data_IF_262140830623
#
_entry.id   IF_262140830623
#
_cell.length_a   1.000
_cell.length_b   1.000
_cell.length_c   1.000
_cell.angle_alpha   90.00
_cell.angle_beta   90.00
_cell.angle_gamma   90.00
#
_symmetry.space_group_name_H-M   'P 1'
#
loop_
_entity.id
_entity.type
_entity.pdbx_description
1 polymer ?
#
# COMPACT_ATOMS: atom_id res chain seq x y z
N UNK A 1 14.67 -3.36 -1.39
CA UNK A 1 13.72 -2.66 -1.66
C UNK A 1 12.74 -3.27 -3.10
N UNK A 2 11.16 -3.44 -2.78
CA UNK A 2 10.31 -3.60 -3.92
C UNK A 2 8.98 -2.93 -4.40
N UNK A 3 9.67 -2.85 -5.82
CA UNK A 3 7.81 -2.37 -6.44
C UNK A 3 6.71 -3.57 -6.41
N UNK A 4 5.49 -3.28 -6.09
CA UNK A 4 4.22 -4.18 -6.68
C UNK A 4 4.04 -3.88 -7.94
N UNK A 5 3.92 -4.99 -8.52
CA UNK A 5 2.71 -4.46 -10.36
C UNK A 5 1.61 -4.79 -8.94
N UNK A 6 0.82 -3.70 -10.16
CA UNK A 6 -0.45 -3.74 -10.07
C UNK A 6 -1.49 -3.96 -11.35
N UNK A 7 -1.83 -5.14 -11.56
CA UNK A 7 -2.65 -5.60 -12.11
C UNK A 7 -4.07 -4.88 -11.90
N UNK A 8 -5.02 -4.49 -13.49
CA UNK A 8 -6.59 -3.98 -13.46
C UNK A 8 -7.43 -4.84 -12.75
N UNK A 9 -6.93 -6.36 -12.16
CA UNK A 9 -7.37 -7.91 -11.37
C UNK A 9 -7.35 -7.32 -9.89
N UNK A 10 -6.70 -6.05 -9.97
CA UNK A 10 -6.66 -5.88 -8.50
C UNK A 10 -7.83 -5.30 -8.08
N UNK A 11 -8.01 -4.26 -9.03
CA UNK A 11 -9.24 -3.25 -8.45
C UNK A 11 -10.58 -3.73 -9.08
N UNK A 12 -10.71 -4.79 -9.69
CA UNK A 12 -12.29 -5.65 -10.62
C UNK A 12 -12.46 -6.42 -9.42
N UNK A 13 -11.08 -7.18 -8.77
CA UNK A 13 -11.24 -8.33 -7.65
C UNK A 13 -12.00 -7.55 -6.39
N UNK A 14 -11.44 -6.81 -5.81
CA UNK A 14 -11.78 -6.32 -4.98
C UNK A 14 -13.47 -5.95 -4.45
N UNK A 15 -14.25 -5.92 -5.80
CA UNK A 15 -15.98 -5.41 -5.79
C UNK A 15 -16.01 -7.02 -5.55
N UNK A 16 -15.57 -7.81 -6.09
CA UNK A 16 -16.55 -9.17 -6.52
C UNK A 16 -16.28 -10.43 -4.95
N UNK A 17 -15.68 -9.91 -4.40
CA UNK A 17 -15.52 -10.91 -2.89
C UNK A 17 -16.46 -10.23 -2.11
N UNK A 18 -17.75 -11.03 -2.03
CA UNK A 18 -18.55 -10.57 -1.07
C UNK A 18 -17.84 -10.66 0.32
N UNK A 19 -16.87 -10.45 0.98
CA UNK A 19 -16.54 -10.09 2.43
C UNK A 19 -15.97 -8.70 2.42
N UNK A 20 -16.71 -7.44 1.32
CA UNK A 20 -16.53 -6.22 1.27
C UNK A 20 -17.75 -5.23 1.33
N UNK A 21 -17.65 -4.90 2.23
CA UNK A 21 -19.57 -3.48 2.18
C UNK A 21 -18.96 -2.72 1.48
N UNK A 22 -19.22 -2.14 0.17
CA UNK A 22 -19.29 -1.00 -0.72
C UNK A 22 -20.33 -0.05 -0.35
N UNK A 23 -19.56 1.12 0.64
CA UNK A 23 -20.74 2.15 0.42
C UNK A 23 -20.39 3.28 -0.61
N UNK A 24 -21.12 3.67 -1.39
CA UNK A 24 -21.22 4.76 -1.87
C UNK A 24 -21.85 5.88 -1.38
N UNK A 25 -21.60 6.44 -0.95
CA UNK A 25 -22.25 7.69 -0.20
C UNK A 25 -23.31 8.50 -1.01
N UNK A 26 -24.77 8.69 -0.82
CA UNK A 26 -25.91 8.58 -1.17
C UNK A 26 -25.80 9.93 -1.90
N UNK A 27 -26.07 11.11 -2.91
CA UNK A 27 -26.39 12.07 -3.79
C UNK A 27 -26.88 12.82 -3.02
N UNK A 28 -26.29 14.44 -2.58
CA UNK A 28 -26.86 15.12 -1.27
C UNK A 28 -28.39 15.50 -1.93
N UNK A 29 -28.86 14.79 -3.03
CA UNK A 29 -30.15 15.60 -3.45
C UNK A 29 -31.14 14.46 -3.01
N UNK A 30 -31.86 14.72 -2.17
CA UNK A 30 -33.51 14.53 -1.82
C UNK A 30 -33.71 13.20 -0.75
N UNK A 31 -33.74 12.85 -0.01
CA UNK A 31 -34.19 11.94 1.10
C UNK A 31 -35.20 12.93 1.62
N UNK A 32 -36.46 13.09 0.82
CA UNK A 32 -37.73 13.70 1.43
C UNK A 32 -38.48 11.96 1.38
N UNK A 33 -38.84 11.89 2.82
CA UNK A 33 -39.51 10.48 2.65
C UNK A 33 -40.95 10.32 2.01
N UNK A 34 -40.92 9.57 1.07
CA UNK A 34 -42.37 9.11 0.18
C UNK A 34 -43.17 8.01 1.17
N UNK A 35 -44.29 8.97 1.87
CA UNK A 35 -45.48 8.17 1.78
C UNK A 35 -46.23 7.54 0.83
N UNK A 36 -47.45 6.75 0.84
CA UNK A 36 -47.53 6.71 -0.57
C UNK A 36 -48.97 7.35 -0.27
N UNK A 37 -50.36 8.08 -1.20
CA UNK A 37 -51.17 8.34 -1.62
C UNK A 37 -51.45 8.53 -2.71
N UNK A 38 -52.72 8.09 -3.63
CA UNK A 38 -53.17 7.34 -4.70
C UNK A 38 -53.80 8.38 -5.18
N UNK A 39 -53.48 8.03 -6.77
CA UNK A 39 -54.30 8.87 -7.76
C UNK A 39 -54.83 10.52 -8.29
N UNK A 40 -54.74 10.50 -9.46
CA UNK A 40 -54.89 11.95 -10.50
C UNK A 40 -54.32 11.75 -11.72
N UNK A 41 -55.23 12.34 -12.79
CA UNK A 41 -54.93 12.39 -14.37
C UNK A 41 -54.23 13.83 -14.53
N UNK A 42 -53.95 13.68 -15.65
CA UNK A 42 -53.80 14.72 -17.08
C UNK A 42 -52.95 15.43 -17.18
N UNK A 43 -52.48 15.76 -19.14
CA UNK A 43 -51.26 16.60 -19.81
C UNK A 43 -51.57 17.72 -19.69
N UNK A 44 -50.07 18.68 -19.84
CA UNK A 44 -50.19 19.54 -21.08
C UNK A 44 -48.93 19.91 -20.40
N UNK A 45 -47.77 20.09 -22.68
CA UNK A 45 -47.25 20.96 -23.16
C UNK A 45 -46.04 21.87 -22.41
N UNK A 46 -44.89 22.09 -23.02
CA UNK A 46 -44.32 22.60 -23.21
C UNK A 46 -43.55 24.08 -22.48
N UNK A 47 -42.39 24.84 -22.68
CA UNK A 47 -41.12 24.53 -23.06
C UNK A 47 -40.22 25.29 -22.54
N UNK A 48 -38.40 25.25 -22.86
CA UNK A 48 -37.79 26.26 -22.36
C UNK A 48 -37.78 26.93 -21.32
N UNK A 49 -36.23 26.94 -20.52
CA UNK A 49 -35.51 28.14 -20.07
C UNK A 49 -34.24 27.48 -19.36
N UNK A 50 -32.77 27.98 -19.76
CA UNK A 50 -31.53 27.86 -19.84
C UNK A 50 -30.95 28.02 -18.26
N UNK A 51 -30.20 28.11 -17.94
CA UNK A 51 -28.77 28.44 -16.98
C UNK A 51 -28.65 28.03 -15.67
N UNK A 52 -27.68 27.10 -14.88
CA UNK A 52 -26.42 27.73 -15.47
C UNK A 52 -25.52 26.55 -14.72
N UNK A 53 -24.20 26.73 -15.60
CA UNK A 53 -23.10 25.97 -14.84
C UNK A 53 -22.38 26.08 -13.77
N UNK A 54 -22.66 24.81 -12.84
CA UNK A 54 -21.50 24.95 -11.78
C UNK A 54 -21.40 23.17 -11.31
N UNK A 55 -21.48 22.03 -12.34
CA UNK A 55 -22.04 20.57 -12.00
C UNK A 55 -19.79 20.39 -11.52
N UNK A 56 -19.50 20.65 -10.86
CA UNK A 56 -18.17 20.01 -10.74
C UNK A 56 -18.55 18.55 -10.97
N UNK A 57 -17.64 17.81 -11.68
CA UNK A 57 -18.08 16.72 -11.77
C UNK A 57 -17.98 16.07 -10.30
N UNK A 58 -18.29 15.22 -9.64
CA UNK A 58 -18.46 14.55 -8.47
C UNK A 58 -18.15 12.99 -8.96
N UNK A 59 -16.68 13.05 -9.33
CA UNK A 59 -16.42 11.82 -9.63
C UNK A 59 -16.29 10.21 -8.33
N UNK A 60 -17.59 9.70 -8.40
CA UNK A 60 -18.03 7.82 -7.85
C UNK A 60 -16.65 7.89 -6.84
N UNK A 61 -17.01 8.68 -5.38
CA UNK A 61 -16.33 8.24 -4.31
C UNK A 61 -16.28 6.70 -3.74
N UNK A 62 -15.34 6.01 -3.77
CA UNK A 62 -16.08 4.83 -3.27
C UNK A 62 -14.99 4.62 -1.78
N UNK A 63 -15.62 4.09 -0.86
CA UNK A 63 -15.49 3.04 0.18
C UNK A 63 -15.49 1.77 0.43
N UNK A 64 -14.56 1.32 0.64
CA UNK A 64 -14.49 -0.11 0.63
C UNK A 64 -13.88 -0.37 2.45
N UNK A 65 -14.93 -1.05 2.71
CA UNK A 65 -15.03 -1.60 4.37
C UNK A 65 -14.64 -3.22 4.52
N UNK A 66 -13.54 -3.64 4.86
CA UNK A 66 -13.37 -4.97 4.98
C UNK A 66 -13.99 -5.83 6.04
N UNK A 67 -14.50 -7.21 6.03
CA UNK A 67 -15.66 -7.38 7.03
C UNK A 67 -14.81 -7.52 8.46
N UNK A 68 -15.67 -7.29 9.54
CA UNK A 68 -14.77 -7.46 10.59
C UNK A 68 -14.21 -8.78 10.98
N UNK A 69 -13.68 -8.72 12.14
CA UNK A 69 -12.99 -10.60 12.06
C UNK A 69 -14.71 -11.58 13.39
N UNK A 70 -14.56 -12.25 12.37
CA UNK A 70 -15.71 -13.44 13.02
C UNK A 70 -15.42 -13.40 15.11
N UNK A 71 -16.57 -13.38 15.34
CA UNK A 71 -16.05 -13.49 17.21
C UNK A 71 -15.68 -15.13 17.25
N UNK A 72 -15.42 -16.00 16.73
CA UNK A 72 -15.42 -16.91 16.97
C UNK A 72 -14.09 -17.70 17.78
N UNK A 73 -13.62 -18.28 18.26
CA UNK A 73 -12.67 -18.82 19.33
C UNK A 73 -11.52 -19.27 18.22
N UNK A 74 -11.54 -20.46 17.20
CA UNK A 74 -11.17 -21.04 16.08
C UNK A 74 -10.32 -20.38 15.03
N UNK A 75 -11.33 -18.73 14.78
CA UNK A 75 -10.98 -18.09 13.74
C UNK A 75 -10.13 -17.17 14.28
N UNK A 76 -9.62 -17.02 15.31
CA UNK A 76 -9.07 -16.15 16.89
C UNK A 76 -7.96 -16.56 16.36
N UNK A 77 -8.22 -18.07 16.69
CA UNK A 77 -6.82 -18.88 16.99
C UNK A 77 -6.38 -18.97 15.52
N UNK A 78 -6.67 -19.72 14.35
CA UNK A 78 -6.30 -19.83 13.04
C UNK A 78 -5.74 -18.63 12.40
N UNK A 79 -5.90 -16.93 12.99
CA UNK A 79 -5.58 -15.75 12.59
C UNK A 79 -4.53 -15.12 13.16
N UNK A 80 -4.23 -15.72 14.97
CA UNK A 80 -3.37 -15.57 15.77
C UNK A 80 -2.07 -16.59 15.13
N UNK A 81 -2.19 -17.30 14.89
CA UNK A 81 -1.15 -18.83 14.26
C UNK A 81 -1.24 -18.71 12.69
N UNK A 82 -1.69 -17.99 12.12
CA UNK A 82 -1.06 -17.28 10.80
C UNK A 82 -0.33 -15.97 11.10
N UNK A 83 -1.08 -14.92 11.94
CA UNK A 83 -0.45 -13.96 11.74
C UNK A 83 1.18 -14.19 12.60
N UNK A 84 1.27 -14.72 13.42
CA UNK A 84 2.22 -15.30 14.57
C UNK A 84 3.68 -15.87 13.42
N UNK A 85 2.84 -17.04 12.64
CA UNK A 85 3.89 -17.71 11.34
C UNK A 85 4.37 -16.85 10.49
N UNK A 86 3.22 -15.72 9.73
CA UNK A 86 3.55 -14.75 9.03
C UNK A 86 4.76 -14.06 9.53
N UNK A 87 4.66 -13.60 10.56
CA UNK A 87 5.39 -12.52 11.26
C UNK A 87 6.78 -13.04 11.70
N UNK A 88 6.89 -14.03 12.05
CA UNK A 88 7.79 -14.70 12.45
C UNK A 88 8.98 -15.42 11.44
N UNK A 89 8.07 -15.58 10.25
CA UNK A 89 9.07 -16.27 8.75
C UNK A 89 9.57 -15.00 8.77
N UNK A 90 9.00 -13.85 8.60
CA UNK A 90 9.53 -12.15 7.96
C UNK A 90 10.83 -11.99 9.03
N UNK A 91 10.58 -12.51 9.85
CA UNK A 91 11.43 -12.04 11.09
C UNK A 91 12.31 -12.79 11.37
N UNK A 92 12.21 -14.18 11.62
CA UNK A 92 13.31 -14.69 12.07
C UNK A 92 13.37 -16.27 11.33
N UNK A 93 13.30 -16.45 9.81
CA UNK A 93 13.45 -17.57 9.04
C UNK A 93 14.39 -17.53 9.00
N UNK A 94 15.60 -17.10 9.05
CA UNK A 94 17.23 -16.55 8.94
C UNK A 94 17.66 -17.38 10.56
N UNK A 95 17.53 -16.55 10.97
CA UNK A 95 17.35 -17.19 13.06
C UNK A 95 17.38 -18.62 13.75
N UNK A 96 16.19 -19.08 12.98
CA UNK A 96 15.03 -19.99 13.58
C UNK A 96 15.64 -21.03 12.53
N UNK A 97 16.57 -20.83 11.18
CA UNK A 97 17.49 -22.04 10.50
C UNK A 97 19.07 -21.99 11.37
N UNK A 98 19.25 -20.97 11.69
CA UNK A 98 20.34 -20.87 12.29
C UNK A 98 20.36 -21.86 13.67
N UNK A 99 19.58 -21.33 14.54
CA UNK A 99 19.89 -22.48 15.71
C UNK A 99 19.10 -23.92 15.24
N UNK A 100 18.57 -24.09 14.37
CA UNK A 100 18.12 -25.32 13.95
C UNK A 100 19.35 -25.79 13.34
N UNK A 101 20.04 -24.95 12.69
CA UNK A 101 21.44 -25.57 11.96
C UNK A 101 22.39 -26.05 13.56
N UNK A 102 22.23 -25.14 14.44
CA UNK A 102 23.63 -25.00 15.31
C UNK A 102 23.24 -26.28 16.73
N UNK A 103 22.12 -26.35 16.75
CA UNK A 103 21.29 -27.05 17.74
C UNK A 103 20.26 -28.59 17.73
N UNK A 104 20.06 -28.79 16.18
CA UNK A 104 19.27 -29.85 15.94
C UNK A 104 20.60 -31.21 15.59
N UNK A 105 20.79 -31.74 16.59
CA UNK A 105 21.70 -33.28 16.15
C UNK A 105 20.89 -34.40 15.16
N UNK A 106 19.84 -34.01 14.70
CA UNK A 106 19.42 -34.80 13.73
C UNK A 106 19.79 -34.72 12.22
N UNK A 107 20.88 -35.76 11.80
CA UNK A 107 21.46 -35.59 10.37
C UNK A 107 20.28 -35.22 9.31
N UNK A 108 18.98 -35.26 9.39
CA UNK A 108 18.51 -35.64 8.78
C UNK A 108 17.51 -34.16 8.25
N UNK A 109 17.21 -33.33 9.84
CA UNK A 109 17.06 -32.11 9.34
C UNK A 109 17.78 -31.16 8.68
N UNK A 110 19.33 -31.31 9.04
CA UNK A 110 20.67 -30.52 8.37
C UNK A 110 20.39 -31.21 6.95
N UNK A 111 19.92 -32.57 6.33
CA UNK A 111 20.06 -32.60 4.97
C UNK A 111 18.57 -31.95 4.38
N UNK A 112 17.62 -32.37 5.04
CA UNK A 112 16.44 -31.98 4.66
C UNK A 112 16.78 -30.29 4.48
N UNK A 113 17.04 -29.52 5.40
CA UNK A 113 17.65 -28.63 5.18
C UNK A 113 18.66 -28.00 3.95
N UNK A 114 19.70 -28.89 3.47
CA UNK A 114 20.46 -28.74 2.46
C UNK A 114 19.53 -28.69 1.20
N UNK A 115 19.04 -29.99 1.16
CA UNK A 115 18.16 -30.43 0.05
C UNK A 115 17.29 -29.42 -0.40
N UNK A 116 16.03 -28.53 0.80
CA UNK A 116 15.97 -27.20 0.29
C UNK A 116 16.67 -26.05 0.07
N UNK A 117 17.93 -25.71 0.56
CA UNK A 117 18.53 -24.33 0.20
C UNK A 117 19.27 -24.88 -1.58
N UNK A 118 19.42 -25.98 -1.46
CA UNK A 118 19.75 -26.37 -2.94
C UNK A 118 18.23 -26.23 -4.13
N UNK A 119 17.30 -26.43 -4.10
CA UNK A 119 16.06 -26.69 -4.30
C UNK A 119 15.55 -25.07 -4.90
N UNK A 120 16.00 -24.45 -3.44
CA UNK A 120 15.65 -22.59 -2.97
C UNK A 120 16.94 -22.20 -3.84
N UNK A 121 18.19 -22.47 -4.27
CA UNK A 121 18.98 -21.86 -5.46
C UNK A 121 18.61 -21.70 -6.67
N UNK A 122 18.12 -22.41 -7.50
CA UNK A 122 17.32 -22.19 -8.62
C UNK A 122 16.39 -21.20 -8.63
N UNK A 123 15.27 -21.04 -7.20
CA UNK A 123 14.47 -19.62 -7.37
C UNK A 123 15.17 -18.67 -7.04
N UNK A 124 16.40 -18.52 -6.14
CA UNK A 124 16.92 -17.52 -6.18
C UNK A 124 17.24 -17.00 -7.32
N UNK A 125 18.21 -17.55 -8.11
CA UNK A 125 19.21 -16.90 -9.06
C UNK A 125 18.07 -16.82 -10.45
N UNK A 126 16.97 -17.07 -10.50
CA UNK A 126 16.19 -17.33 -11.35
C UNK A 126 15.84 -15.84 -12.06
N UNK A 127 16.24 -14.46 -11.96
CA UNK A 127 16.25 -13.30 -12.01
C UNK A 127 14.61 -13.07 -12.14
N UNK A 128 13.86 -12.93 -11.60
CA UNK A 128 12.61 -13.18 -11.87
C UNK A 128 12.03 -11.62 -11.39
N UNK A 129 12.67 -11.01 -9.99
CA UNK A 129 12.62 -10.10 -9.97
C UNK A 129 13.42 -8.56 -10.52
N UNK A 130 14.05 -9.30 -11.94
CA UNK A 130 14.66 -7.67 -12.50
C UNK A 130 13.92 -8.14 -13.81
N UNK A 131 13.05 -8.96 -13.67
CA UNK A 131 11.37 -9.08 -15.09
C UNK A 131 10.04 -8.57 -14.34
N UNK A 132 9.07 -9.39 -14.77
CA UNK A 132 8.01 -8.80 -14.71
C UNK A 132 7.51 -9.70 -13.41
N UNK A 133 8.22 -10.07 -12.04
CA UNK A 133 8.26 -11.07 -11.50
C UNK A 133 8.18 -12.78 -11.67
N UNK A 134 7.37 -13.04 -10.77
CA UNK A 134 6.18 -14.66 -10.29
C UNK A 134 5.59 -14.77 -9.43
N UNK A 135 4.56 -13.93 -10.32
CA UNK A 135 3.24 -14.11 -9.52
C UNK A 135 2.80 -15.31 -9.62
N UNK A 136 2.10 -15.92 -8.32
CA UNK A 136 1.49 -17.12 -7.92
C UNK A 136 0.36 -17.02 -7.60
N UNK A 137 -0.69 -16.89 -8.87
CA UNK A 137 -2.30 -16.71 -9.12
C UNK A 137 -2.87 -17.43 -7.73
N UNK A 138 -3.08 -18.44 -8.24
CA UNK A 138 -3.39 -19.61 -6.39
C UNK A 138 -3.16 -18.77 -5.57
N UNK A 139 -2.04 -18.57 -5.37
CA UNK A 139 -1.49 -18.42 -3.71
C UNK A 139 -1.95 -16.76 -3.53
N UNK A 140 -2.25 -15.41 -4.74
CA UNK A 140 -2.47 -14.83 -4.14
C UNK A 140 -4.38 -14.29 -4.07
N UNK A 141 -4.50 -15.67 -4.98
CA UNK A 141 -6.72 -15.85 -4.48
C UNK A 141 -6.54 -16.70 -3.48
N UNK A 142 -5.78 -16.70 -2.43
CA UNK A 142 -6.05 -17.72 -1.55
C UNK A 142 -6.61 -17.19 -0.35
N UNK A 143 -7.65 -17.66 -0.02
CA UNK A 143 -8.52 -17.61 1.01
C UNK A 143 -8.07 -17.34 2.08
N UNK A 144 -6.74 -17.54 2.53
CA UNK A 144 -5.81 -17.23 3.85
C UNK A 144 -5.68 -15.89 3.92
N UNK A 145 -5.89 -15.44 3.00
CA UNK A 145 -5.36 -13.81 3.32
C UNK A 145 -6.64 -13.12 4.10
N UNK A 146 -7.76 -13.58 4.29
CA UNK A 146 -9.39 -13.42 4.66
C UNK A 146 -8.69 -13.44 6.26
N UNK A 147 -7.27 -14.01 6.69
CA UNK A 147 -6.82 -14.35 8.04
C UNK A 147 -6.38 -12.61 8.51
N UNK A 148 -5.39 -12.81 7.36
CA UNK A 148 -4.71 -11.30 7.46
C UNK A 148 -5.51 -10.02 7.25
N UNK A 149 -6.89 -9.93 6.32
CA UNK A 149 -7.59 -8.76 5.93
C UNK A 149 -8.42 -8.47 7.20
N UNK A 150 -8.52 -9.81 8.14
CA UNK A 150 -9.18 -9.55 8.87
C UNK A 150 -8.93 -9.07 10.67
N UNK A 151 -7.69 -8.64 10.29
CA UNK A 151 -6.70 -8.84 11.49
C UNK A 151 -6.20 -7.31 11.58
N UNK A 152 -6.33 -6.86 10.32
CA UNK A 152 -6.10 -5.23 10.35
C UNK A 152 -7.67 -4.77 9.81
N UNK A 153 -8.30 -4.20 10.39
CA UNK A 153 -9.75 -4.05 9.76
C UNK A 153 -9.38 -2.79 9.25
N UNK A 154 -8.79 -3.02 7.55
CA UNK A 154 -8.81 -1.95 6.74
C UNK A 154 -9.79 -1.01 5.76
N UNK A 155 -9.89 -0.13 5.58
CA UNK A 155 -10.95 1.01 4.96
C UNK A 155 -9.52 1.45 4.02
N UNK A 156 -10.38 1.21 2.78
CA UNK A 156 -10.00 1.84 1.42
C UNK A 156 -10.96 2.90 0.77
N UNK A 157 -9.86 3.98 1.07
CA UNK A 157 -11.02 5.24 0.26
C UNK A 157 -10.37 5.59 -1.25
N UNK A 158 -11.20 5.70 -2.01
CA UNK A 158 -10.87 5.79 -3.50
C UNK A 158 -11.44 7.30 -3.65
N UNK A 159 -11.13 8.32 -3.51
CA UNK A 159 -11.45 9.39 -4.26
C UNK A 159 -11.65 9.74 -5.57
N UNK A 160 -11.63 8.85 -6.32
CA UNK A 160 -11.72 8.99 -8.12
C UNK A 160 -11.70 7.97 -8.59
N UNK A 161 -12.47 7.81 -9.86
CA UNK A 161 -12.63 6.35 -10.62
C UNK A 161 -11.41 6.09 -11.38
N UNK A 162 -10.49 5.06 -11.34
CA UNK A 162 -9.37 5.00 -12.08
C UNK A 162 -9.76 4.03 -13.28
N UNK A 163 -9.49 4.69 -14.58
CA UNK A 163 -9.65 4.18 -15.74
C UNK A 163 -8.49 2.94 -16.10
N UNK A 164 -9.36 1.34 -16.05
CA UNK A 164 -8.38 0.37 -16.19
C UNK A 164 -7.46 0.06 -17.76
N UNK A 165 -7.81 1.14 -18.66
CA UNK A 165 -6.71 0.92 -19.92
C UNK A 165 -5.80 2.11 -19.51
N UNK A 166 -5.71 2.54 -18.57
CA UNK A 166 -4.21 3.85 -17.76
C UNK A 166 -3.28 3.09 -16.88
N UNK A 167 -2.38 3.63 -17.47
CA UNK A 167 -1.42 3.47 -16.45
C UNK A 167 -0.81 4.27 -15.40
N UNK A 168 -0.76 3.57 -14.38
CA UNK A 168 -0.51 4.09 -12.65
C UNK A 168 0.79 3.95 -12.14
N UNK A 169 1.34 4.94 -11.91
CA UNK A 169 2.51 4.73 -10.84
C UNK A 169 1.81 5.63 -9.14
N UNK A 170 1.41 4.49 -8.05
CA UNK A 170 1.20 4.64 -7.14
C UNK A 170 1.85 5.18 -6.23
N UNK A 171 1.89 6.08 -5.68
CA UNK A 171 3.32 6.29 -4.63
C UNK A 171 2.54 5.82 -2.91
N UNK A 172 3.56 4.77 -3.03
CA UNK A 172 2.51 4.06 -1.37
C UNK A 172 3.54 4.04 -0.66
N UNK A 173 3.43 4.02 0.51
CA UNK A 173 3.84 4.74 2.01
C UNK A 173 4.37 3.48 3.31
N UNK A 174 3.74 2.00 2.99
CA UNK A 174 4.00 1.00 3.86
C UNK A 174 5.10 0.84 4.19
N UNK A 175 5.40 0.16 5.24
CA UNK A 175 6.41 -0.80 6.60
C UNK A 175 6.35 -2.19 5.98
N UNK A 176 6.88 -2.98 5.30
CA UNK A 176 6.74 -4.62 5.29
C UNK A 176 8.18 -4.79 4.97
N UNK A 177 9.29 -5.13 5.56
CA UNK A 177 10.03 -5.66 5.37
C UNK A 177 9.99 -7.17 5.36
N UNK A 178 11.63 -7.88 4.45
CA UNK A 178 11.79 -9.12 4.64
C UNK A 178 11.39 -10.73 3.88
N UNK A 179 10.93 -10.52 2.83
CA UNK A 179 10.50 -11.54 2.21
C UNK A 179 10.71 -11.67 1.01
N UNK A 180 11.60 -11.91 0.11
CA UNK A 180 11.93 -12.22 -1.34
C UNK A 180 10.56 -13.02 -1.91
N UNK A 181 10.53 -13.93 -1.68
CA UNK A 181 9.80 -15.29 -2.06
C UNK A 181 8.42 -15.18 -2.44
N UNK A 182 7.97 -14.42 -0.93
CA UNK A 182 6.66 -13.93 -1.04
C UNK A 182 6.08 -12.01 -1.74
N UNK A 183 7.16 -11.55 -1.89
CA UNK A 183 7.16 -10.17 -2.62
C UNK A 183 7.36 -11.14 -4.05
N UNK A 184 7.67 -11.59 -4.79
CA UNK A 184 7.50 -12.24 -5.80
C UNK A 184 6.37 -13.00 -6.21
N UNK A 185 6.12 -13.73 -5.30
CA UNK A 185 4.79 -14.59 -5.46
C UNK A 185 3.16 -14.04 -5.56
N UNK A 186 3.47 -12.67 -5.19
CA UNK A 186 2.28 -11.30 -4.56
C UNK A 186 2.63 -10.32 -6.03
N UNK A 187 3.87 -10.93 -6.71
CA UNK A 187 4.05 -9.59 -8.11
C UNK A 187 4.89 -8.29 -7.79
N UNK A 188 5.61 -8.78 -6.98
CA UNK A 188 6.32 -7.72 -6.68
C UNK A 188 7.86 -7.87 -7.66
N UNK A 189 8.44 -6.73 -7.86
CA UNK A 189 9.47 -6.68 -8.66
C UNK A 189 10.83 -5.71 -8.05
N UNK A 190 11.90 -5.95 -8.32
CA UNK A 190 12.84 -4.96 -7.95
C UNK A 190 12.57 -3.38 -8.11
N UNK A 191 13.62 -2.95 -7.19
CA UNK A 191 13.06 -1.26 -7.05
C UNK A 191 13.98 -1.00 -7.91
N UNK A 192 14.85 -1.17 -8.85
CA UNK A 192 15.38 -0.23 -9.86
C UNK A 192 14.38 0.30 -11.09
N UNK A 193 15.41 1.62 -11.46
CA UNK A 193 14.46 2.27 -12.60
C UNK A 193 14.23 1.58 -13.84
N UNK A 194 15.11 0.77 -13.81
CA UNK A 194 15.11 0.23 -15.51
C UNK A 194 13.66 -1.04 -15.49
N UNK A 195 13.86 -1.62 -13.95
CA UNK A 195 12.59 -2.74 -13.98
C UNK A 195 11.16 -2.19 -13.94
N UNK A 196 11.33 -0.97 -13.09
CA UNK A 196 10.00 -0.01 -12.99
C UNK A 196 9.75 -0.09 -14.69
N UNK A 197 10.75 0.62 -15.69
CA UNK A 197 10.71 0.96 -16.99
C UNK A 197 9.99 -0.05 -17.29
N UNK A 198 10.53 -1.08 -17.53
CA UNK A 198 10.14 -2.37 -18.32
C UNK A 198 8.61 -2.94 -17.82
N UNK A 199 8.27 -2.78 -16.29
CA UNK A 199 7.23 -3.27 -16.01
C UNK A 199 5.82 -1.65 -16.70
N UNK A 200 6.48 -0.54 -17.35
CA UNK A 200 5.37 0.28 -17.37
C UNK A 200 5.47 0.30 -19.18
N UNK A 201 6.54 -0.24 -19.61
CA UNK A 201 6.13 -0.88 -21.14
C UNK A 201 5.73 -2.22 -21.20
N UNK A 202 5.59 -3.12 -20.40
CA UNK A 202 4.18 -4.23 -20.31
C UNK A 202 3.11 -3.83 -20.49
N UNK A 203 2.36 -2.47 -19.71
CA UNK A 203 1.54 -1.86 -20.19
C UNK A 203 0.60 -2.64 -18.50
N UNK A 204 1.84 -2.44 -17.33
CA UNK A 204 1.11 -2.64 -16.70
C UNK A 204 1.52 -1.18 -14.86
N UNK A 205 0.53 -0.97 -14.49
CA UNK A 205 1.21 -0.15 -13.36
C UNK A 205 1.91 -0.73 -12.15
N UNK A 206 2.32 0.32 -11.80
CA UNK A 206 3.55 -0.09 -10.50
C UNK A 206 3.33 1.17 -9.48
N UNK A 207 3.33 -0.17 -8.21
CA UNK A 207 3.27 0.71 -7.31
C UNK A 207 4.92 1.26 -6.36
N UNK A 208 4.98 2.48 -6.09
CA UNK A 208 6.90 2.66 -5.35
C UNK A 208 6.21 3.33 -3.93
N UNK A 209 7.59 3.09 -3.40
CA UNK A 209 7.91 3.17 -1.81
C UNK A 209 8.67 4.47 -1.66
N UNK A 210 8.28 5.54 -2.43
CA UNK A 210 9.40 6.81 -2.35
C UNK A 210 9.97 7.38 -0.91
N UNK A 211 9.84 6.84 0.42
CA UNK A 211 10.31 7.55 1.77
C UNK A 211 11.64 5.99 2.14
N UNK A 212 10.57 4.96 1.97
CA UNK A 212 11.36 3.78 1.80
C UNK A 212 12.02 3.20 3.33
N UNK A 213 13.35 2.69 3.50
CA UNK A 213 13.61 2.53 4.75
C UNK A 213 14.27 3.15 5.85
N UNK A 214 13.78 4.95 5.30
CA UNK A 214 14.28 6.07 5.97
C UNK A 214 13.32 6.52 6.55
N UNK A 215 11.85 6.07 6.10
CA UNK A 215 10.71 6.16 6.77
C UNK A 215 10.56 5.27 7.90
N UNK A 216 11.12 4.22 7.93
CA UNK A 216 10.86 2.98 9.15
C UNK A 216 11.71 4.03 10.47
N UNK A 217 12.71 4.75 10.15
CA UNK A 217 13.93 4.98 11.06
C UNK A 217 13.03 6.54 11.72
N UNK A 218 12.22 7.18 11.08
CA UNK A 218 11.58 8.22 11.10
C UNK A 218 10.36 8.49 11.94
N UNK A 219 9.61 6.95 11.85
CA UNK A 219 8.23 6.95 12.32
C UNK A 219 8.71 6.51 13.87
N UNK A 220 7.63 7.33 14.65
CA UNK A 220 7.60 7.38 16.31
C UNK A 220 6.30 6.73 16.35
N UNK A 221 5.86 5.82 16.85
CA UNK A 221 4.68 5.40 17.43
C UNK A 221 4.06 6.19 18.28
N UNK A 222 4.75 6.86 19.11
CA UNK A 222 4.32 7.73 20.28
C UNK A 222 4.25 9.37 20.11
N UNK A 223 5.00 10.08 18.84
CA UNK A 223 4.75 11.09 17.90
C UNK A 223 3.52 11.40 17.81
N UNK A 224 2.78 12.45 17.61
CA UNK A 224 1.67 13.31 16.89
C UNK A 224 1.97 13.80 15.65
N UNK A 225 3.69 13.68 15.50
CA UNK A 225 4.13 14.12 14.19
C UNK A 225 4.40 12.76 13.33
N UNK A 226 3.56 13.03 12.13
CA UNK A 226 3.68 11.48 10.87
C UNK A 226 4.87 12.19 10.02
N UNK A 227 6.31 11.72 9.71
CA UNK A 227 7.23 11.75 8.87
C UNK A 227 7.08 11.12 7.41
N UNK A 228 7.10 11.78 5.81
CA UNK A 228 7.02 10.86 4.72
C UNK A 228 8.47 11.50 4.47
N UNK A 229 9.16 10.74 3.74
CA UNK A 229 9.97 11.23 3.14
C UNK A 229 10.32 11.57 1.48
N UNK A 230 9.96 12.39 1.28
CA UNK A 230 9.16 12.90 0.00
C UNK A 230 10.09 14.00 -0.83
N UNK A 231 10.91 14.46 -0.03
CA UNK A 231 11.13 16.12 -0.23
C UNK A 231 12.30 15.96 -0.80
N UNK A 232 13.16 14.89 -1.23
CA UNK A 232 13.91 15.06 -2.59
C UNK A 232 13.78 13.93 -3.67
N UNK A 233 12.52 12.98 -3.72
CA UNK A 233 12.46 11.57 -4.01
C UNK A 233 11.82 12.28 -5.51
N UNK A 234 12.66 12.36 -6.31
CA UNK A 234 12.29 12.71 -8.02
C UNK A 234 11.97 11.65 -8.62
N UNK A 235 12.74 10.38 -8.45
CA UNK A 235 12.49 9.56 -9.31
C UNK A 235 11.34 8.40 -9.73
N UNK A 236 10.44 8.51 -9.10
CA UNK A 236 9.07 8.17 -9.65
C UNK A 236 7.96 9.21 -9.99
N UNK A 237 8.84 10.60 -10.18
CA UNK A 237 8.05 10.99 -10.84
C UNK A 237 9.09 11.07 -12.41
N UNK A 238 9.61 11.40 -12.05
CA UNK A 238 10.79 11.57 -13.21
C UNK A 238 10.04 10.17 -14.54
N UNK A 239 9.92 8.80 -13.42
CA UNK A 239 9.67 7.53 -14.39
C UNK A 239 8.09 7.76 -14.82
N UNK A 240 7.44 8.38 -13.88
CA UNK A 240 5.87 8.48 -14.82
C UNK A 240 5.79 9.54 -15.57
N UNK A 241 6.48 10.62 -15.90
CA UNK A 241 6.34 11.47 -16.83
C UNK A 241 7.14 10.45 -17.96
N UNK A 242 8.05 10.25 -17.77
CA UNK A 242 8.72 9.47 -19.18
C UNK A 242 8.15 8.58 -19.61
N UNK A 243 7.03 7.69 -19.00
CA UNK A 243 6.11 6.69 -19.72
C UNK A 243 4.99 7.38 -20.15
N UNK A 244 4.37 8.52 -19.90
CA UNK A 244 3.26 9.58 -19.71
C UNK A 244 2.07 8.46 -18.51
N UNK A 245 2.42 7.88 -17.28
CA UNK A 245 2.03 7.41 -16.64
C UNK A 245 1.09 7.94 -15.60
N UNK A 246 0.09 7.85 -15.11
CA UNK A 246 -0.62 8.91 -14.12
C UNK A 246 -0.17 8.61 -12.99
N UNK A 247 -0.20 9.89 -11.88
CA UNK A 247 0.84 9.72 -10.63
C UNK A 247 -0.32 9.11 -9.63
N UNK A 248 -0.69 8.47 -9.08
CA UNK A 248 -1.91 8.46 -7.62
C UNK A 248 -1.20 8.54 -6.58
N UNK A 249 -1.71 9.62 -5.64
CA UNK A 249 -0.91 9.82 -4.50
C UNK A 249 -1.45 9.05 -3.71
N UNK A 250 -1.20 7.89 -2.53
CA UNK A 250 -1.47 7.23 -1.91
C UNK A 250 -1.59 7.93 -0.57
N UNK A 251 -1.43 7.60 0.96
CA UNK A 251 -1.99 7.90 2.45
C UNK A 251 -2.38 7.05 3.29
N UNK A 252 -1.41 6.20 3.88
CA UNK A 252 -1.83 5.21 4.85
C UNK A 252 -2.25 5.65 6.05
N UNK A 253 -3.03 5.62 7.00
CA UNK A 253 -2.98 6.01 8.36
C UNK A 253 -3.01 4.39 8.81
N UNK A 254 -2.59 5.01 10.38
CA UNK A 254 -3.14 3.56 11.69
C UNK A 254 -1.69 2.90 11.52
N UNK A 255 -0.64 2.82 10.37
CA UNK A 255 0.56 1.75 10.29
C UNK A 255 1.79 2.04 11.57
N UNK A 256 1.83 3.47 12.35
CA UNK A 256 2.46 3.45 13.27
C UNK A 256 2.00 3.36 14.62
N UNK A 257 0.79 2.85 14.73
CA UNK A 257 0.33 2.20 16.16
C UNK A 257 0.11 0.55 15.71
N UNK A 258 0.83 -0.32 14.70
CA UNK A 258 1.14 -1.52 14.80
C UNK A 258 1.95 -2.19 15.48
N UNK A 259 3.44 -0.81 16.26
CA UNK A 259 4.14 -1.24 16.88
C UNK A 259 4.63 -0.41 17.83
N UNK A 260 5.55 -1.11 18.78
CA UNK A 260 5.81 -0.23 20.13
C UNK A 260 7.36 -0.23 19.35
N UNK A 261 7.89 1.02 19.57
CA UNK A 261 9.26 1.37 19.05
C UNK A 261 10.19 1.40 20.69
N UNK A 262 11.60 1.25 20.44
CA UNK A 262 12.08 2.14 21.62
C UNK A 262 12.77 2.78 21.06
N UNK A 263 13.20 4.09 21.41
CA UNK A 263 14.14 5.19 20.83
C UNK A 263 15.18 4.99 21.23
N UNK A 264 15.95 4.54 20.62
CA UNK A 264 17.63 4.57 20.45
C UNK A 264 18.23 5.62 20.51
N UNK A 265 18.68 6.50 21.16
CA UNK A 265 19.80 7.77 21.43
C UNK A 265 20.52 7.42 19.73
N UNK A 266 20.58 9.35 19.45
CA UNK A 266 21.24 8.50 17.94
C UNK A 266 22.62 8.39 17.90
N UNK A 267 23.05 9.04 18.84
CA UNK A 267 24.42 8.85 18.92
C UNK A 267 24.77 7.22 18.78
N UNK A 268 24.16 6.33 19.64
CA UNK A 268 24.51 5.00 20.03
C UNK A 268 24.42 4.56 18.55
N UNK A 269 23.06 4.96 18.18
CA UNK A 269 22.23 3.86 16.80
C UNK A 269 23.47 4.53 15.44
N UNK A 270 23.96 5.86 15.38
CA UNK A 270 24.89 6.10 14.20
C UNK A 270 25.98 5.45 14.48
N UNK A 271 26.58 5.18 15.89
CA UNK A 271 27.94 4.48 15.89
C UNK A 271 27.61 2.98 15.91
N UNK A 272 26.38 2.52 16.32
CA UNK A 272 25.94 1.17 15.81
C UNK A 272 25.68 0.86 13.98
N UNK A 273 25.16 1.73 13.26
CA UNK A 273 25.84 1.58 11.88
C UNK A 273 26.51 2.34 11.38
N UNK A 274 27.11 3.04 11.87
CA UNK A 274 28.46 3.21 11.44
C UNK A 274 29.66 2.00 11.41
N UNK A 275 29.99 1.61 12.74
CA UNK A 275 30.98 0.65 12.94
C UNK A 275 30.87 -0.72 12.60
N UNK A 276 29.64 -0.96 13.65
CA UNK A 276 28.92 -2.33 12.80
C UNK A 276 28.03 -2.67 11.61
N UNK A 277 27.97 -1.55 10.85
CA UNK A 277 26.41 -1.91 9.93
C UNK A 277 25.24 -2.28 10.13
N UNK A 278 24.87 -2.29 11.64
CA UNK A 278 23.93 -3.08 12.43
C UNK A 278 22.61 -1.63 11.56
N UNK A 279 21.82 -2.15 11.36
CA UNK A 279 20.30 -0.80 11.24
C UNK A 279 19.78 -1.14 12.75
N UNK A 280 20.05 -0.98 14.20
CA UNK A 280 19.16 -1.14 15.26
C UNK A 280 18.07 -0.06 15.31
N UNK A 281 16.77 -1.04 14.66
CA UNK A 281 15.67 -0.76 15.48
C UNK A 281 14.85 -1.77 16.13
N UNK A 282 15.00 -0.96 17.65
CA UNK A 282 14.37 -2.22 18.56
C UNK A 282 12.86 -1.55 18.35
N UNK A 283 11.43 -2.83 18.24
CA UNK A 283 10.37 -2.92 17.97
C UNK A 283 10.11 -4.01 18.34
N UNK A 284 8.29 -3.92 19.32
CA UNK A 284 8.01 -5.05 19.31
C UNK A 284 6.13 -5.31 19.40
N UNK A 285 5.11 -5.97 18.81
CA UNK A 285 3.66 -5.89 18.50
C UNK A 285 3.65 -6.89 20.25
N UNK A 286 2.53 -7.47 19.77
CA UNK A 286 1.45 -8.45 20.96
C UNK A 286 2.79 -9.55 21.48
N UNK A 287 2.67 -9.67 22.92
CA UNK A 287 3.25 -10.28 23.52
C UNK A 287 4.98 -10.36 23.58
N UNK A 288 5.39 -9.08 23.41
CA UNK A 288 7.11 -9.01 22.99
C UNK A 288 6.98 -9.25 21.75
N UNK A 289 6.50 -10.01 20.88
CA UNK A 289 7.04 -10.47 19.74
C UNK A 289 7.35 -9.26 18.45
N UNK A 290 7.47 -9.74 17.58
CA UNK A 290 7.67 -9.02 15.78
C UNK A 290 5.72 -9.16 15.53
N UNK A 291 4.66 -10.07 16.35
CA UNK A 291 3.51 -9.81 15.82
C UNK A 291 2.89 -8.76 15.64
N UNK A 292 2.12 -8.01 14.82
CA UNK A 292 1.74 -6.57 15.16
C UNK A 292 0.47 -6.54 16.28
N UNK A 293 0.26 -5.33 16.50
CA UNK A 293 -0.87 -4.97 17.48
C UNK A 293 -1.91 -4.87 16.11
N UNK A 294 -3.46 -4.88 16.36
CA UNK A 294 -4.30 -5.31 15.44
C UNK A 294 -4.81 -3.58 15.57
N UNK A 295 -4.38 -2.55 14.76
CA UNK A 295 -4.69 -1.44 14.34
C UNK A 295 -5.38 -1.06 13.41
N UNK A 296 -6.67 -0.69 13.18
CA UNK A 296 -7.20 0.17 11.98
C UNK A 296 -6.28 1.16 10.94
N UNK A 297 -5.89 0.50 10.34
CA UNK A 297 -5.46 0.62 8.61
C UNK A 297 -6.88 1.82 7.56
N UNK A 298 -6.37 2.83 7.11
CA UNK A 298 -7.33 3.43 6.43
C UNK A 298 -6.47 3.91 5.19
N UNK A 299 -6.13 3.32 3.99
CA UNK A 299 -5.52 3.66 2.91
C UNK A 299 -6.16 4.10 1.92
N UNK A 300 -5.97 5.71 1.57
CA UNK A 300 -6.37 7.26 0.82
C UNK A 300 -6.19 7.20 -0.36
N UNK A 301 -6.71 6.08 -1.46
CA UNK A 301 -6.14 7.17 -2.91
C UNK A 301 -6.71 8.37 -3.31
N UNK A 302 -5.27 9.26 -3.55
CA UNK A 302 -5.94 10.37 -4.50
C UNK A 302 -6.36 10.63 -5.54
N UNK A 303 -6.29 11.95 -6.24
CA UNK A 303 -6.90 12.32 -7.85
C UNK A 303 -5.81 11.95 -8.58
N UNK A 304 -5.87 10.96 -9.79
CA UNK A 304 -4.14 10.96 -10.21
C UNK A 304 -4.05 12.28 -11.24
N UNK A 305 -2.81 12.37 -10.76
CA UNK A 305 -1.60 13.89 -11.50
C UNK A 305 -1.36 13.85 -12.73
N UNK A 306 -2.19 14.09 -13.81
CA UNK A 306 -1.97 13.59 -15.50
C UNK A 306 -0.15 13.87 -15.93
N UNK A 307 -0.07 12.71 -16.38
CA UNK A 307 1.96 13.81 -16.59
C UNK A 307 1.91 13.32 -18.33
N UNK A 308 0.70 12.64 -19.17
CA UNK A 308 1.20 12.80 -20.30
C UNK A 308 1.30 13.64 -21.28
N UNK A 309 0.28 14.51 -21.30
CA UNK A 309 0.70 16.20 -21.32
C UNK A 309 2.40 17.03 -21.06
N UNK A 310 3.35 16.07 -20.48
CA UNK A 310 4.65 16.24 -20.27
C UNK A 310 5.83 15.05 -20.14
N UNK A 311 5.08 14.31 -21.15
CA UNK A 311 5.96 13.15 -21.62
C UNK A 311 7.16 13.55 -22.74
N UNK A 312 8.28 13.29 -22.59
CA UNK A 312 9.08 14.41 -23.70
C UNK A 312 9.44 13.17 -25.04
N UNK A 313 9.95 13.25 -26.43
CA UNK A 313 9.93 12.80 -27.14
C UNK A 313 10.79 11.27 -26.83
N UNK A 314 10.25 10.23 -27.72
CA UNK A 314 11.15 9.15 -27.41
C UNK A 314 12.41 9.19 -26.88
N UNK A 315 13.36 8.59 -26.14
CA UNK A 315 14.75 8.30 -25.77
C UNK A 315 15.65 9.90 -24.64
N UNK A 316 14.45 10.96 -24.74
CA UNK A 316 14.88 12.53 -24.19
C UNK A 316 14.07 12.20 -22.38
N UNK A 317 14.84 12.46 -22.08
CA UNK A 317 14.88 12.86 -20.26
C UNK A 317 13.88 13.84 -19.81
N UNK A 318 13.04 13.76 -18.98
CA UNK A 318 12.07 14.44 -18.49
C UNK A 318 12.51 16.02 -18.06
N UNK A 319 12.67 17.02 -18.36
CA UNK A 319 12.83 18.60 -18.06
C UNK A 319 12.90 18.73 -16.15
N UNK A 320 14.04 18.68 -15.52
CA UNK A 320 13.87 18.81 -14.01
C UNK A 320 13.08 20.03 -13.27
N UNK A 321 13.10 21.16 -13.91
CA UNK A 321 11.81 22.07 -13.60
C UNK A 321 10.50 21.30 -13.97
N UNK A 322 10.07 20.38 -14.58
CA UNK A 322 9.13 19.99 -14.88
C UNK A 322 8.55 19.10 -13.76
N UNK A 323 9.71 18.20 -13.66
CA UNK A 323 9.85 17.10 -12.74
C UNK A 323 9.36 17.77 -11.21
N UNK A 324 10.07 18.96 -11.27
CA UNK A 324 9.88 19.64 -9.82
C UNK A 324 8.53 20.30 -9.96
N UNK A 325 7.49 20.62 -10.47
CA UNK A 325 6.60 20.96 -11.11
C UNK A 325 5.53 20.28 -10.58
N UNK A 326 5.46 18.91 -10.90
CA UNK A 326 4.60 17.91 -10.96
C UNK A 326 5.02 17.44 -9.59
N UNK A 327 6.41 17.15 -9.28
CA UNK A 327 6.59 16.70 -7.62
C UNK A 327 5.89 17.61 -6.74
N UNK A 328 5.79 19.03 -7.09
CA UNK A 328 5.39 19.86 -6.22
C UNK A 328 3.57 19.70 -5.66
N UNK A 329 3.22 19.43 -6.69
CA UNK A 329 1.88 19.16 -6.95
C UNK A 329 1.75 17.87 -6.25
N UNK A 330 2.26 16.77 -6.68
CA UNK A 330 2.07 15.27 -5.83
C UNK A 330 1.88 15.09 -4.26
N UNK A 331 2.76 16.25 -3.52
CA UNK A 331 3.68 16.06 -2.15
C UNK A 331 2.54 16.89 -1.64
N UNK A 332 1.68 18.19 -2.39
CA UNK A 332 0.60 18.72 -2.17
C UNK A 332 -1.01 17.76 -1.89
N UNK A 333 -1.03 17.38 -3.30
CA UNK A 333 -2.04 16.17 -3.00
C UNK A 333 -2.06 15.15 -1.92
N UNK A 334 -0.53 14.67 -0.93
CA UNK A 334 -0.70 13.73 -0.10
C UNK A 334 -1.00 14.01 1.25
N UNK A 335 -0.15 15.64 1.24
CA UNK A 335 -0.58 16.45 2.21
C UNK A 335 -2.60 16.74 2.45
N UNK A 336 -2.86 17.18 1.47
CA UNK A 336 -4.64 17.61 1.16
C UNK A 336 -5.32 15.81 1.57
N UNK A 337 -4.64 14.43 1.23
CA UNK A 337 -4.96 13.42 1.92
C UNK A 337 -5.03 13.35 3.21
N UNK A 338 -3.88 13.56 3.58
CA UNK A 338 -3.65 13.58 4.98
C UNK A 338 -4.97 14.53 6.08
N UNK A 339 -4.95 15.81 5.33
CA UNK A 339 -5.34 16.76 5.92
C UNK A 339 -7.23 16.40 6.08
N UNK A 340 -7.78 15.76 5.36
CA UNK A 340 -9.21 16.10 4.46
C UNK A 340 -9.16 14.55 5.23
N UNK A 341 -8.41 13.47 5.62
CA UNK A 341 -9.04 12.12 6.49
C UNK A 341 -8.06 11.90 7.35
N UNK A 342 -7.40 12.91 8.21
CA UNK A 342 -7.18 12.36 9.60
C UNK A 342 -8.19 12.09 10.42
N UNK A 343 -9.60 12.88 10.69
CA UNK A 343 -10.24 13.12 11.45
C UNK A 343 -10.88 11.72 11.50
N UNK A 344 -10.81 11.10 10.33
CA UNK A 344 -12.13 9.27 9.82
C UNK A 344 -11.18 8.89 9.69
N UNK A 345 -9.62 8.59 10.43
CA UNK A 345 -9.16 7.93 10.16
C UNK A 345 -8.39 7.37 12.00
N UNK A 346 -9.39 8.75 12.81
CA UNK A 346 -9.13 8.35 14.13
C UNK A 346 -7.94 8.88 15.16
N UNK A 347 -7.65 10.12 13.61
CA UNK A 347 -6.29 10.64 14.37
C UNK A 347 -7.21 12.11 14.71
N UNK A 348 -6.53 12.58 15.73
CA UNK A 348 -6.70 13.60 16.34
C UNK A 348 -6.43 15.27 15.86
N UNK A 349 -6.39 16.61 15.99
CA UNK A 349 -6.08 17.81 16.02
C UNK A 349 -4.90 18.10 15.44
N UNK A 350 -3.88 17.22 16.87
CA UNK A 350 -2.67 17.68 16.96
C UNK A 350 -1.71 16.77 16.10
N UNK A 351 -2.14 15.80 15.43
CA UNK A 351 -1.56 14.92 14.50
C UNK A 351 -1.64 15.96 13.00
N UNK A 352 -0.01 15.96 13.08
CA UNK A 352 0.31 16.64 11.85
C UNK A 352 1.26 15.31 10.79
N UNK A 353 1.71 16.00 9.13
CA UNK A 353 2.10 15.75 8.61
C UNK A 353 3.52 16.73 8.06
N UNK A 354 4.79 15.81 8.36
CA UNK A 354 6.18 16.21 7.94
C UNK A 354 6.49 16.06 6.88
N UNK A 355 6.86 16.48 5.54
CA UNK A 355 7.46 15.78 4.60
C UNK A 355 8.69 16.66 4.78
N UNK A 356 9.89 15.08 4.79
CA UNK A 356 10.98 15.54 4.91
C UNK A 356 12.08 14.95 3.77
#
# INVERSE_FOLDING_TARGET
MALARVNALFVDRIERLGLVRVSRTPSSDGDAAASPSPSGSRRSDAPCASNDESGADDGDYLEINFAPTPPWTLWNLAQTTWGFLLAHYIFYGFVASALACAFIELTAVKAALAVGLVLYQKSFWDGSELRSGRPWHAFRAHPVWNLTQSYFPARLIRTRALDASEKYVFGWHPHVPGCREICLWMGAVDAGRTTASRVLDDDCSVAVYPGGSREIFSTDPNSSETKVYLSKRRGFVKLAIAHGAALVPVFVFGEKRCYRRLNVPAPLRDWLLRTWKIPLIVFWGRWFTWYPYAARQTVVFGAPIDTKKHKPPAGEDPSEARVDEVHAEYVEAVRALFQAHKRDAGYGEEETLTVI
#
